data_IF_993258052445
#
_entry.id   IF_993258052445
#
_cell.length_a   1.000
_cell.length_b   1.000
_cell.length_c   1.000
_cell.angle_alpha   90.00
_cell.angle_beta   90.00
_cell.angle_gamma   90.00
#
_symmetry.space_group_name_H-M   'P 1'
#
loop_
_entity.id
_entity.type
_entity.pdbx_description
1 polymer ?
#
# COMPACT_ATOMS: atom_id res chain seq x y z
N UNK A 1 -11.02 6.98 -3.38
CA UNK A 1 -9.49 5.95 -3.10
C UNK A 1 -9.71 5.39 -4.63
N UNK A 2 -8.86 5.87 -4.83
CA UNK A 2 -8.31 4.57 -6.29
C UNK A 2 -7.33 3.67 -6.16
N UNK A 3 -8.07 2.35 -5.91
CA UNK A 3 -7.23 1.28 -5.04
C UNK A 3 -6.76 0.25 -6.13
N UNK A 4 -5.29 0.02 -5.61
CA UNK A 4 -4.89 -1.39 -6.19
C UNK A 4 -4.35 -0.58 -7.93
N UNK A 5 -3.88 0.53 -7.98
CA UNK A 5 -3.46 0.73 -9.19
C UNK A 5 -1.92 0.04 -9.34
N UNK A 6 -1.70 -0.90 -10.95
CA UNK A 6 -0.49 -1.31 -10.58
C UNK A 6 0.32 -0.37 -11.99
N UNK A 7 -0.06 0.68 -12.40
CA UNK A 7 0.71 1.80 -13.00
C UNK A 7 0.77 3.26 -12.94
N UNK A 8 1.44 3.86 -12.99
CA UNK A 8 1.59 5.56 -13.48
C UNK A 8 0.05 6.26 -14.20
N UNK A 9 0.16 5.36 -15.49
CA UNK A 9 -0.90 5.73 -16.34
C UNK A 9 -2.18 5.60 -16.18
N UNK A 10 -2.55 4.44 -15.12
CA UNK A 10 -4.11 4.36 -14.46
C UNK A 10 -3.87 5.92 -13.70
N UNK A 11 -3.64 5.54 -12.54
CA UNK A 11 -3.42 6.84 -11.63
C UNK A 11 -3.80 8.47 -12.35
N UNK A 12 -2.99 8.80 -13.33
CA UNK A 12 -3.26 9.63 -14.47
C UNK A 12 -4.25 10.46 -14.56
N UNK A 13 -5.48 8.98 -15.48
CA UNK A 13 -6.37 9.09 -15.86
C UNK A 13 -7.30 8.93 -14.98
N UNK A 14 -6.96 8.38 -13.59
CA UNK A 14 -7.92 8.52 -12.68
C UNK A 14 -7.98 10.11 -12.44
N UNK A 15 -6.93 10.75 -11.89
CA UNK A 15 -6.85 12.16 -11.38
C UNK A 15 -7.42 13.03 -12.37
N UNK A 16 -7.60 12.43 -13.84
CA UNK A 16 -8.07 13.28 -14.65
C UNK A 16 -9.23 13.47 -14.68
N UNK A 17 -9.68 12.19 -14.49
CA UNK A 17 -11.20 11.90 -14.40
C UNK A 17 -12.26 12.84 -13.45
N UNK A 18 -11.35 12.65 -12.43
CA UNK A 18 -11.65 13.67 -10.53
C UNK A 18 -11.31 14.68 -10.81
N UNK A 19 -10.72 15.29 -11.47
CA UNK A 19 -10.25 16.90 -11.77
C UNK A 19 -11.68 17.81 -11.17
N UNK A 20 -12.42 17.50 -11.64
CA UNK A 20 -13.49 18.57 -11.51
C UNK A 20 -14.32 18.11 -10.26
N UNK A 21 -13.56 16.96 -9.32
CA UNK A 21 -14.15 16.54 -8.16
C UNK A 21 -14.07 17.24 -6.54
N UNK A 22 -14.54 17.84 -6.07
CA UNK A 22 -14.04 18.19 -4.89
C UNK A 22 -13.99 17.63 -3.57
N UNK A 23 -14.05 15.96 -3.28
CA UNK A 23 -13.40 15.31 -2.56
C UNK A 23 -12.27 14.84 -2.39
N UNK A 24 -11.29 14.37 -1.99
CA UNK A 24 -10.29 13.67 -1.56
C UNK A 24 -9.73 12.68 -2.51
N UNK A 25 -8.84 12.81 -3.34
CA UNK A 25 -7.97 11.98 -4.04
C UNK A 25 -7.37 10.79 -2.87
N UNK A 26 -7.36 9.95 -2.90
CA UNK A 26 -6.38 9.32 -2.19
C UNK A 26 -5.90 8.19 -3.61
N UNK A 27 -4.78 7.85 -3.90
CA UNK A 27 -3.89 7.09 -5.03
C UNK A 27 -3.46 5.88 -4.16
N UNK A 28 -3.58 4.30 -4.43
CA UNK A 28 -3.44 3.32 -3.68
C UNK A 28 -2.62 2.46 -4.86
N UNK A 29 -1.17 2.05 -4.84
CA UNK A 29 -0.88 1.21 -5.61
C UNK A 29 -0.18 -0.25 -5.28
N UNK A 30 -0.03 -1.29 -6.03
CA UNK A 30 0.49 -2.57 -5.65
C UNK A 30 1.71 -2.43 -6.12
N UNK A 31 2.46 -3.09 -5.16
CA UNK A 31 3.82 -3.28 -5.41
C UNK A 31 4.21 -4.56 -5.92
N UNK A 32 5.53 -4.70 -6.36
CA UNK A 32 6.02 -5.83 -6.89
C UNK A 32 7.01 -6.39 -5.63
N UNK A 33 6.70 -7.84 -5.04
CA UNK A 33 6.80 -8.45 -4.01
C UNK A 33 7.84 -8.74 -3.46
N UNK A 34 9.04 -8.73 -5.02
CA UNK A 34 10.42 -9.36 -4.43
C UNK A 34 11.17 -7.65 -4.68
N UNK A 35 12.47 -7.97 -3.89
CA UNK A 35 13.28 -6.83 -4.08
C UNK A 35 12.85 -5.59 -3.89
N UNK A 36 13.64 -4.70 -4.27
CA UNK A 36 13.65 -3.25 -3.85
C UNK A 36 11.92 -3.00 -4.21
N UNK A 37 11.27 -2.02 -2.98
CA UNK A 37 9.75 -1.55 -3.87
C UNK A 37 9.40 -0.80 -5.01
N UNK A 38 8.83 -0.91 -6.07
CA UNK A 38 8.57 -0.81 -6.99
C UNK A 38 7.06 -1.27 -7.35
N UNK A 39 6.41 -0.20 -8.18
CA UNK A 39 5.10 -1.20 -8.86
C UNK A 39 4.82 -1.65 -9.71
N UNK A 40 4.03 -2.60 -9.78
CA UNK A 40 4.03 -3.98 -10.52
C UNK A 40 4.08 -3.82 -11.77
N UNK A 41 4.50 -2.77 -12.42
CA UNK A 41 4.80 -2.06 -13.85
C UNK A 41 6.15 -1.88 -13.82
N UNK A 42 6.66 -1.93 -12.78
CA UNK A 42 8.43 -1.81 -12.74
C UNK A 42 8.41 0.06 -12.63
N UNK A 43 7.62 0.88 -12.58
CA UNK A 43 7.51 2.34 -12.16
C UNK A 43 7.94 2.18 -10.50
N UNK A 44 8.69 3.59 -10.31
CA UNK A 44 9.57 4.01 -9.14
C UNK A 44 8.02 4.64 -8.10
N UNK A 45 8.54 4.08 -7.04
CA UNK A 45 8.04 4.96 -5.64
C UNK A 45 8.23 6.55 -5.56
N UNK A 46 9.37 6.65 -6.11
CA UNK A 46 9.59 8.22 -6.39
C UNK A 46 8.61 8.81 -7.91
N UNK A 47 8.69 7.95 -8.78
CA UNK A 47 7.57 8.80 -9.54
C UNK A 47 6.38 8.80 -9.42
N UNK A 48 5.89 7.39 -8.14
CA UNK A 48 4.10 7.73 -8.07
C UNK A 48 4.07 8.73 -6.99
N UNK A 49 4.44 8.97 -5.72
CA UNK A 49 4.87 10.05 -5.27
C UNK A 49 4.63 11.64 -5.69
N UNK A 50 5.73 11.66 -6.71
CA UNK A 50 5.60 12.76 -8.13
C UNK A 50 4.75 13.02 -8.56
N UNK A 51 3.55 12.04 -9.10
CA UNK A 51 2.19 11.86 -10.17
C UNK A 51 1.21 12.42 -8.55
N UNK A 52 1.17 11.72 -7.46
CA UNK A 52 0.56 12.52 -6.47
C UNK A 52 0.73 13.85 -6.10
N UNK A 53 1.55 14.39 -6.10
CA UNK A 53 1.77 15.64 -5.51
C UNK A 53 1.14 16.59 -6.91
N UNK A 54 1.44 16.10 -8.05
CA UNK A 54 0.62 16.91 -9.73
C UNK A 54 -0.65 16.60 -9.11
N UNK A 55 -1.14 15.27 -9.01
CA UNK A 55 -2.99 15.40 -8.82
C UNK A 55 -2.95 16.23 -7.82
N UNK A 56 -2.57 17.00 -6.30
CA UNK A 56 -2.87 17.38 -5.90
C UNK A 56 -3.83 16.13 -5.00
N UNK A 57 -3.51 14.80 -5.00
CA UNK A 57 -3.50 14.02 -3.92
C UNK A 57 -3.34 14.19 -2.63
N UNK A 58 -4.37 13.56 -1.34
CA UNK A 58 -4.13 13.91 -0.15
C UNK A 58 -3.86 13.28 0.76
N UNK A 59 -3.24 11.78 -0.16
CA UNK A 59 -2.89 10.81 0.49
C UNK A 59 -2.36 9.52 -1.19
N UNK A 60 -1.25 9.03 -0.73
CA UNK A 60 -0.72 8.25 -1.52
C UNK A 60 -0.24 6.38 -0.11
N UNK A 61 -0.90 5.37 -0.77
CA UNK A 61 -1.19 4.35 0.01
C UNK A 61 -0.35 3.48 -0.85
N UNK A 62 0.18 2.24 -0.30
CA UNK A 62 0.58 0.90 -0.69
C UNK A 62 -0.34 -0.49 -0.04
N UNK A 63 -0.82 -1.22 -1.04
CA UNK A 63 -1.57 -2.28 -0.74
C UNK A 63 -1.58 -3.34 -1.39
N UNK A 64 -2.19 -4.97 -0.79
CA UNK A 64 -2.35 -5.92 -1.75
C UNK A 64 -1.11 -6.53 -2.12
N UNK A 65 -0.11 -5.92 -1.09
CA UNK A 65 1.46 -6.53 -1.32
C UNK A 65 2.08 -7.33 -0.36
N UNK A 66 3.02 -7.63 -0.43
CA UNK A 66 3.97 -8.49 0.81
C UNK A 66 3.89 -7.13 1.92
N UNK A 67 3.91 -8.05 3.25
CA UNK A 67 4.22 -6.60 4.17
C UNK A 67 5.89 -6.00 4.29
N UNK A 68 6.89 -7.10 3.84
CA UNK A 68 8.48 -6.84 3.48
C UNK A 68 8.62 -6.10 2.86
N UNK A 69 7.87 -5.69 1.50
CA UNK A 69 8.69 -4.42 0.84
C UNK A 69 7.64 -3.17 0.84
N UNK A 70 6.44 -2.93 2.60
CA UNK A 70 6.19 -2.01 2.44
C UNK A 70 6.73 -0.87 3.22
N UNK A 71 8.01 -0.85 4.07
CA UNK A 71 8.77 -0.29 4.92
C UNK A 71 9.48 0.46 3.91
N UNK A 72 10.06 -0.11 2.74
CA UNK A 72 11.03 0.69 1.89
C UNK A 72 10.55 1.59 0.74
N UNK A 73 8.77 1.20 0.72
CA UNK A 73 7.93 2.07 -0.18
C UNK A 73 7.73 3.28 0.96
N UNK A 74 7.67 2.87 2.09
CA UNK A 74 6.82 3.90 3.15
C UNK A 74 8.21 4.90 2.96
N UNK A 75 9.64 4.90 3.36
CA UNK A 75 10.81 5.64 3.20
C UNK A 75 11.23 6.29 2.12
N UNK A 76 10.76 5.86 0.86
CA UNK A 76 11.02 6.23 -0.55
C UNK A 76 9.82 7.18 -0.76
N UNK A 77 8.78 6.75 -0.47
CA UNK A 77 7.81 7.85 -0.70
C UNK A 77 7.93 9.26 0.07
N UNK A 78 8.24 8.59 1.55
CA UNK A 78 8.75 9.96 2.51
C UNK A 78 9.41 10.69 2.11
N UNK A 79 10.88 10.34 1.41
CA UNK A 79 11.62 11.11 1.30
C UNK A 79 11.40 11.95 -0.23
N UNK A 80 10.72 11.30 -0.87
CA UNK A 80 9.98 12.06 -2.45
C UNK A 80 9.41 13.31 -1.70
N UNK A 81 8.07 13.19 -1.07
CA UNK A 81 7.01 14.11 -0.59
C UNK A 81 8.04 14.91 -0.23
N UNK A 82 8.97 14.89 0.87
CA UNK A 82 9.56 15.99 1.44
C UNK A 82 8.74 16.42 2.55
N UNK A 83 8.31 17.96 2.43
CA UNK A 83 7.10 18.32 3.28
C UNK A 83 6.24 18.68 2.96
N UNK A 84 6.09 18.06 1.69
CA UNK A 84 4.23 18.34 1.24
C UNK A 84 3.64 17.12 2.25
N UNK A 85 2.30 18.09 2.24
CA UNK A 85 1.06 17.42 3.55
C UNK A 85 0.43 16.11 3.06
N UNK A 86 0.79 15.10 2.26
CA UNK A 86 0.47 13.87 1.30
C UNK A 86 0.74 12.77 2.48
N UNK A 87 -0.40 12.27 3.15
CA UNK A 87 -0.14 11.60 4.14
C UNK A 87 0.03 10.11 3.23
N UNK A 88 1.05 8.92 3.87
CA UNK A 88 1.19 7.73 3.21
C UNK A 88 0.26 6.86 4.23
N UNK A 89 0.08 5.92 3.18
CA UNK A 89 -0.61 4.49 4.04
C UNK A 89 -0.12 3.33 3.52
N UNK A 90 -0.66 2.18 4.75
CA UNK A 90 -0.40 0.60 3.94
C UNK A 90 -0.82 -0.29 4.60
N UNK A 91 -1.46 -0.94 3.51
CA UNK A 91 -2.51 -2.03 3.80
C UNK A 91 -2.35 -3.35 3.04
N UNK A 92 -0.84 -4.14 3.24
CA UNK A 92 -0.43 -5.23 3.29
C UNK A 92 -1.26 -6.60 3.09
N UNK A 93 -1.32 -7.35 1.87
CA UNK A 93 -2.00 -8.46 2.45
C UNK A 93 -1.43 -9.72 3.56
N UNK A 94 -2.53 -10.65 3.39
CA UNK A 94 -2.10 -11.97 4.61
C UNK A 94 -1.42 -13.19 3.78
N UNK A 95 -1.62 -13.33 2.25
CA UNK A 95 -1.18 -14.78 1.43
C UNK A 95 0.47 -14.67 1.90
N UNK A 96 0.31 -16.04 1.38
CA UNK A 96 1.98 -16.88 0.81
C UNK A 96 1.57 -16.13 -0.95
N UNK A 97 3.36 -16.05 -0.90
CA UNK A 97 3.76 -16.11 -2.23
C UNK A 97 3.37 -17.16 -3.20
N UNK A 98 2.51 -17.00 -3.99
CA UNK A 98 2.49 -18.69 -5.10
C UNK A 98 3.76 -18.35 -6.11
N UNK A 99 4.10 -19.80 -5.82
CA UNK A 99 5.15 -20.10 -6.41
C UNK A 99 5.03 -20.42 -8.08
N UNK A 100 3.57 -20.20 -8.52
CA UNK A 100 3.17 -20.40 -9.71
C UNK A 100 1.87 -19.45 -9.66
N UNK A 101 1.39 -19.17 -11.06
CA UNK A 101 0.40 -18.50 -11.53
C UNK A 101 -0.71 -19.28 -10.91
N UNK A 102 -1.30 -19.21 -9.93
CA UNK A 102 -2.78 -19.75 -10.29
C UNK A 102 -3.63 -18.74 -10.66
N UNK A 103 -4.33 -19.91 -11.95
CA UNK A 103 -5.30 -19.89 -12.38
C UNK A 103 -6.70 -18.60 -12.01
N UNK A 104 -7.54 -18.35 -12.78
CA UNK A 104 -8.23 -17.28 -12.51
C UNK A 104 -9.42 -18.23 -12.03
N UNK A 105 -10.07 -18.67 -10.41
CA UNK A 105 -10.66 -19.53 -9.73
C UNK A 105 -9.90 -20.78 -9.72
N UNK A 106 -8.75 -21.21 -9.77
CA UNK A 106 -8.13 -21.75 -9.27
C UNK A 106 -7.69 -21.97 -7.57
N UNK A 107 -9.15 -21.55 -6.79
CA UNK A 107 -8.83 -21.63 -5.28
C UNK A 107 -8.38 -20.70 -4.32
N UNK A 108 -8.68 -20.32 -3.03
CA UNK A 108 -8.09 -19.21 -1.82
C UNK A 108 -6.82 -19.60 -2.27
N UNK A 109 -5.66 -18.34 -2.25
CA UNK A 109 -3.99 -18.54 -1.70
C UNK A 109 -4.59 -19.21 -0.27
N UNK A 110 -3.32 -19.52 -0.15
CA UNK A 110 -3.14 -20.06 1.99
C UNK A 110 -2.89 -18.68 2.31
N UNK A 111 -3.12 -18.85 3.22
CA UNK A 111 -2.84 -17.67 4.36
C UNK A 111 -1.68 -17.69 5.11
N UNK A 112 -0.90 -16.87 5.14
CA UNK A 112 0.69 -16.77 5.64
C UNK A 112 0.36 -17.10 7.32
N UNK A 113 0.85 -17.99 7.89
CA UNK A 113 0.81 -18.41 9.48
C UNK A 113 1.79 -17.58 10.01
N UNK A 114 2.35 -17.02 9.29
CA UNK A 114 3.26 -16.25 10.52
C UNK A 114 3.09 -14.87 10.66
N UNK A 115 1.83 -14.50 10.18
CA UNK A 115 1.32 -12.85 9.95
C UNK A 115 -0.48 -12.98 10.87
N UNK A 116 -0.16 -13.62 12.04
CA UNK A 116 -0.96 -13.61 12.66
C UNK A 116 -1.25 -12.04 13.44
N UNK A 117 -2.29 -11.31 14.24
CA UNK A 117 -2.88 -10.29 14.56
C UNK A 117 -1.53 -9.81 14.90
N UNK A 118 -1.06 -10.49 15.89
CA UNK A 118 0.54 -9.92 17.20
C UNK A 118 1.73 -9.71 16.39
N UNK A 119 1.99 -10.64 15.14
CA UNK A 119 3.11 -10.39 14.06
C UNK A 119 2.85 -9.12 12.98
N UNK A 120 1.57 -9.01 12.28
CA UNK A 120 0.72 -8.24 11.90
C UNK A 120 1.05 -6.75 12.28
N UNK A 121 0.83 -6.59 13.88
CA UNK A 121 1.54 -5.42 14.36
C UNK A 121 2.61 -5.21 14.61
N UNK A 122 3.60 -5.99 14.62
CA UNK A 122 4.81 -5.70 14.45
C UNK A 122 5.33 -4.92 13.08
N UNK A 123 4.94 -5.26 11.72
CA UNK A 123 5.17 -4.70 11.00
C UNK A 123 4.71 -3.49 10.48
N UNK A 124 3.50 -3.43 11.45
CA UNK A 124 2.26 -1.95 11.40
C UNK A 124 3.65 -0.90 11.61
N UNK A 125 4.08 -1.46 13.12
CA UNK A 125 5.04 -0.38 13.57
C UNK A 125 6.26 -0.28 13.43
N UNK A 126 6.57 -1.10 12.17
CA UNK A 126 8.28 -0.80 11.48
C UNK A 126 7.53 0.62 10.25
N UNK A 127 6.21 0.18 9.85
CA UNK A 127 5.82 1.41 8.56
C UNK A 127 5.28 2.54 9.42
N UNK A 128 4.96 2.37 10.15
CA UNK A 128 4.67 4.14 11.45
C UNK A 128 6.07 4.68 11.81
N UNK A 129 6.79 3.60 11.94
CA UNK A 129 8.40 4.14 12.73
C UNK A 129 8.84 4.95 11.14
N UNK A 130 8.83 4.18 9.65
CA UNK A 130 9.06 5.09 9.00
C UNK A 130 8.51 6.13 8.09
N UNK A 131 6.94 6.04 8.72
CA UNK A 131 6.81 7.47 8.28
C UNK A 131 4.98 7.28 7.70
N UNK A 132 4.48 5.96 8.09
CA UNK A 132 3.08 6.02 7.62
C UNK A 132 1.91 6.64 9.10
N UNK A 133 1.22 7.31 7.97
CA UNK A 133 0.26 7.83 8.79
C UNK A 133 -1.02 6.84 8.93
N UNK A 134 -1.12 6.30 7.93
CA UNK A 134 -2.88 5.15 7.94
C UNK A 134 -1.96 3.78 8.00
N UNK A 135 -2.81 2.81 8.80
CA UNK A 135 -2.37 1.60 8.32
C UNK A 135 -3.46 0.62 8.80
N UNK A 136 -3.53 -0.54 7.86
CA UNK A 136 -4.99 -1.33 7.53
C UNK A 136 -4.30 -2.66 7.43
N UNK A 137 -4.80 -3.06 6.59
CA UNK A 137 -5.51 -4.83 6.07
C UNK A 137 -6.04 -4.50 4.68
N UNK A 138 -5.30 -5.63 4.04
CA UNK A 138 -5.97 -6.28 2.59
C UNK A 138 -6.18 -7.59 3.05
N UNK A 139 -6.19 -8.37 1.68
CA UNK A 139 -6.82 -9.80 1.46
C UNK A 139 -6.07 -10.67 2.74
N UNK A 140 -7.21 -11.91 3.64
CA UNK A 140 -6.54 -12.31 4.68
C UNK A 140 -6.21 -11.64 6.31
N UNK A 141 -6.27 -10.70 5.51
CA UNK A 141 -6.04 -9.72 6.92
C UNK A 141 -7.48 -9.58 7.29
N UNK A 142 -7.81 -9.95 8.68
CA UNK A 142 -9.23 -10.22 9.40
C UNK A 142 -9.58 -8.86 10.79
N UNK A 143 -10.58 -8.63 11.29
CA UNK A 143 -10.83 -7.88 12.39
C UNK A 143 -10.09 -8.03 13.40
N UNK A 144 -9.51 -9.07 14.04
CA UNK A 144 -8.30 -9.22 14.79
C UNK A 144 -7.54 -9.05 14.27
N UNK A 145 -6.73 -8.32 13.32
CA UNK A 145 -5.80 -7.45 13.17
C UNK A 145 -5.90 -6.16 13.46
N UNK A 146 -6.95 -6.02 12.97
CA UNK A 146 -7.47 -4.33 12.99
C UNK A 146 -7.93 -4.05 14.35
N UNK A 147 -8.15 -4.83 15.04
CA UNK A 147 -8.22 -4.67 16.36
C UNK A 147 -6.50 -4.55 17.43
N UNK A 148 -6.04 -5.47 17.00
CA UNK A 148 -4.48 -5.19 17.48
C UNK A 148 -3.64 -4.21 16.81
N UNK A 149 -3.80 -3.24 15.56
CA UNK A 149 -3.34 -2.22 15.03
C UNK A 149 -4.05 -1.24 16.09
N UNK A 150 -5.62 -1.15 16.34
CA UNK A 150 -5.85 -0.20 16.79
C UNK A 150 -5.42 -0.39 18.49
N UNK A 151 -5.25 -1.38 19.05
CA UNK A 151 -4.90 -1.54 20.20
C UNK A 151 -2.75 -1.42 20.42
N UNK A 152 -2.68 -1.14 19.62
CA UNK A 152 -0.89 -1.28 19.54
C UNK A 152 -0.18 -0.08 19.19
N UNK A 153 -1.58 0.78 18.09
CA UNK A 153 -0.58 2.07 18.07
C UNK A 153 -1.45 3.10 18.28
N UNK A 154 -2.16 3.22 19.43
CA UNK A 154 -2.53 4.02 20.03
C UNK A 154 -1.73 4.47 20.59
#
# INVERSE_FOLDING_TARGET
LAETLSTLAEARLVGEMLKADERPLWLSFTLNDEGSAMLRSGETIEQAASLASELSAQAILFNCSAPEVMEDAVRRAKRALGTESIAIGVYANGFAHADEEVPANGGLREIRADLDPPRYLDWAQKWVASGANMVGGCCGIGPEHIRALRDGLS
#
